data_IF_713304103970
#
_entry.id   IF_713304103970
#
_cell.length_a   1.000
_cell.length_b   1.000
_cell.length_c   1.000
_cell.angle_alpha   90.00
_cell.angle_beta   90.00
_cell.angle_gamma   90.00
#
_symmetry.space_group_name_H-M   'P 1'
#
loop_
_entity.id
_entity.type
_entity.pdbx_description
1 polymer ?
#
# COMPACT_ATOMS: atom_id res chain seq x y z
N UNK A 1 -18.82 -2.10 -2.06
CA UNK A 1 -19.88 -1.13 -1.99
C UNK A 1 -21.02 -1.48 -2.69
N UNK A 2 -21.77 -1.23 -3.80
CA UNK A 2 -22.78 -2.31 -4.73
C UNK A 2 -22.91 -3.42 -4.70
N UNK A 3 -21.46 -4.00 -5.17
CA UNK A 3 -21.42 -4.95 -5.48
C UNK A 3 -21.13 -6.29 -3.86
N UNK A 4 -21.12 -5.45 -3.25
CA UNK A 4 -21.17 -6.16 -1.75
C UNK A 4 -22.37 -6.44 -1.14
N UNK A 5 -23.78 -5.08 -1.39
CA UNK A 5 -25.23 -5.00 -1.43
C UNK A 5 -25.37 -6.08 -1.92
N UNK A 6 -25.40 -6.59 -3.29
CA UNK A 6 -25.49 -7.18 -4.29
C UNK A 6 -25.07 -9.11 -4.35
N UNK A 7 -23.95 -9.16 -3.52
CA UNK A 7 -23.60 -10.45 -3.24
C UNK A 7 -23.84 -10.85 -1.83
N UNK A 8 -24.36 -9.95 -0.88
CA UNK A 8 -25.10 -9.93 0.65
C UNK A 8 -25.72 -11.55 0.61
N UNK A 9 -26.38 -11.67 -0.22
CA UNK A 9 -27.44 -13.05 0.02
C UNK A 9 -26.43 -14.51 0.31
N UNK A 10 -25.37 -13.89 -0.50
CA UNK A 10 -24.40 -15.43 -0.74
C UNK A 10 -23.14 -15.47 0.33
N UNK A 11 -23.08 -13.97 0.49
CA UNK A 11 -21.99 -14.19 1.73
C UNK A 11 -22.43 -14.13 3.53
N UNK A 12 -22.12 -14.38 4.27
CA UNK A 12 -23.08 -14.81 5.73
C UNK A 12 -22.64 -13.86 6.36
N UNK A 13 -23.83 -12.77 6.28
CA UNK A 13 -23.83 -11.10 6.96
C UNK A 13 -24.69 -10.70 6.53
N UNK A 14 -25.52 -10.08 7.72
CA UNK A 14 -26.98 -8.77 7.54
C UNK A 14 -26.04 -8.13 6.87
N UNK A 15 -26.12 -7.66 6.32
CA UNK A 15 -25.37 -6.01 6.05
C UNK A 15 -26.17 -4.66 5.62
N UNK A 16 -26.49 -4.18 6.17
CA UNK A 16 -27.65 -2.79 5.97
C UNK A 16 -26.92 -2.04 5.35
N UNK A 17 -27.54 -1.22 4.35
CA UNK A 17 -26.63 -0.53 3.63
C UNK A 17 -26.13 1.07 4.63
N UNK A 18 -26.76 1.31 5.45
CA UNK A 18 -26.40 1.96 6.66
C UNK A 18 -25.29 1.75 7.33
N UNK A 19 -25.18 0.85 8.01
CA UNK A 19 -23.95 0.51 8.49
C UNK A 19 -22.97 -0.17 7.57
N UNK A 20 -23.07 -0.22 6.23
CA UNK A 20 -22.07 -0.35 5.52
C UNK A 20 -21.24 0.47 5.26
N UNK A 21 -22.36 1.85 4.81
CA UNK A 21 -21.62 3.08 4.39
C UNK A 21 -20.90 3.59 5.60
N UNK A 22 -21.11 3.57 7.06
CA UNK A 22 -20.56 4.05 8.22
C UNK A 22 -19.41 3.28 8.58
N UNK A 23 -19.77 1.90 8.22
CA UNK A 23 -18.33 1.04 9.03
C UNK A 23 -17.55 1.08 7.57
N UNK A 24 -17.42 1.50 6.49
CA UNK A 24 -16.41 1.34 5.02
C UNK A 24 -15.59 2.75 5.76
N UNK A 25 -16.21 3.95 6.27
CA UNK A 25 -15.39 5.66 6.47
C UNK A 25 -15.14 5.00 7.95
N UNK A 26 -15.16 4.26 8.66
CA UNK A 26 -14.91 4.33 10.46
C UNK A 26 -14.43 2.94 10.52
N UNK A 27 -14.57 1.93 9.92
CA UNK A 27 -14.07 0.42 10.25
C UNK A 27 -13.49 -0.37 8.92
N UNK A 28 -12.51 0.20 8.48
CA UNK A 28 -11.59 -0.86 7.25
C UNK A 28 -12.44 -1.70 7.92
N UNK A 29 -13.04 -2.34 6.64
CA UNK A 29 -13.08 -3.94 6.88
C UNK A 29 -12.03 -5.26 5.82
N UNK A 30 -11.11 -6.57 6.57
CA UNK A 30 -10.36 -6.90 6.17
C UNK A 30 -9.23 -6.26 5.36
N UNK A 31 -8.69 -7.05 4.10
CA UNK A 31 -7.53 -6.53 3.52
C UNK A 31 -7.36 -4.35 3.19
N UNK A 32 -8.33 -3.96 2.52
CA UNK A 32 -8.63 -2.67 2.22
C UNK A 32 -8.42 -1.88 3.51
N UNK A 33 -7.88 -1.94 4.61
CA UNK A 33 -7.40 -0.92 5.30
C UNK A 33 -6.05 -0.32 5.17
N UNK A 34 -5.37 -1.13 4.20
CA UNK A 34 -4.12 -0.37 3.88
C UNK A 34 -4.42 0.72 3.03
N UNK A 35 -4.75 0.76 2.05
CA UNK A 35 -5.36 1.83 1.13
C UNK A 35 -6.31 3.04 1.56
N UNK A 36 -7.00 2.62 2.53
CA UNK A 36 -7.39 3.98 3.17
C UNK A 36 -5.90 4.15 3.76
N UNK A 37 -5.42 3.81 4.93
CA UNK A 37 -4.45 4.68 5.17
C UNK A 37 -3.63 5.35 4.37
N UNK A 38 -2.85 4.66 3.05
CA UNK A 38 -2.25 5.18 2.29
C UNK A 38 -2.98 6.60 1.55
N UNK A 39 -4.29 6.22 1.28
CA UNK A 39 -5.25 7.44 0.96
C UNK A 39 -4.89 8.42 2.03
N UNK A 40 -4.84 8.70 3.36
CA UNK A 40 -5.57 9.69 4.64
C UNK A 40 -3.74 10.06 4.80
N UNK A 41 -2.58 9.40 4.84
CA UNK A 41 -1.59 9.32 4.96
C UNK A 41 -1.25 10.08 3.34
N UNK A 42 -1.72 9.86 2.32
CA UNK A 42 -1.20 10.71 1.32
C UNK A 42 -2.02 11.91 1.14
N UNK A 43 -3.11 12.27 1.84
CA UNK A 43 -3.84 13.36 1.66
C UNK A 43 -3.03 14.54 3.12
N UNK A 44 -2.85 13.74 4.13
CA UNK A 44 -2.22 14.38 4.97
C UNK A 44 -0.72 14.99 4.94
N UNK A 45 -0.04 14.11 3.98
CA UNK A 45 1.51 14.70 3.86
C UNK A 45 1.38 15.80 2.70
N UNK A 46 0.35 15.35 1.27
CA UNK A 46 0.38 16.72 0.53
C UNK A 46 -0.20 17.64 1.40
N UNK A 47 -0.84 17.94 2.11
CA UNK A 47 -1.60 19.14 2.76
C UNK A 47 -0.05 19.92 3.33
N UNK A 48 0.33 18.95 4.02
CA UNK A 48 2.00 19.27 4.69
C UNK A 48 2.87 19.72 4.05
N UNK A 49 3.00 19.27 2.58
CA UNK A 49 4.16 19.43 2.37
C UNK A 49 4.06 20.65 0.78
N UNK A 50 2.69 20.78 0.36
CA UNK A 50 2.16 21.72 -0.17
C UNK A 50 2.77 23.40 0.47
N UNK A 51 2.66 23.08 1.76
CA UNK A 51 3.44 24.12 2.30
C UNK A 51 4.98 24.37 2.95
N UNK A 52 5.53 23.55 2.70
CA UNK A 52 6.63 23.05 3.03
C UNK A 52 8.21 23.33 1.91
N UNK A 53 8.66 24.29 2.45
CA UNK A 53 10.03 24.06 1.58
C UNK A 53 11.16 22.94 1.83
N UNK A 54 11.41 22.58 0.60
CA UNK A 54 13.04 21.58 0.79
C UNK A 54 13.79 21.51 2.21
N UNK A 55 13.97 22.51 2.94
CA UNK A 55 14.79 22.69 4.15
C UNK A 55 13.69 22.10 5.49
N UNK A 56 12.25 22.00 4.79
CA UNK A 56 11.47 21.37 5.78
C UNK A 56 11.18 20.06 6.16
N UNK A 57 11.96 19.13 5.24
CA UNK A 57 11.37 17.62 4.97
C UNK A 57 12.11 16.96 6.04
N UNK A 58 13.52 17.43 6.47
CA UNK A 58 13.97 16.28 7.21
C UNK A 58 13.35 16.93 9.05
N UNK A 59 13.46 18.48 9.45
CA UNK A 59 11.82 18.64 10.38
C UNK A 59 10.99 17.65 10.79
N UNK A 60 10.10 17.65 9.30
CA UNK A 60 8.74 17.05 9.03
C UNK A 60 9.00 15.52 9.63
N UNK A 61 10.11 14.99 9.41
CA UNK A 61 10.41 13.30 8.94
C UNK A 61 10.93 13.02 10.65
N UNK A 62 11.45 14.02 11.23
CA UNK A 62 11.72 13.71 12.40
C UNK A 62 10.56 14.30 13.57
N UNK A 63 9.66 14.89 13.38
CA UNK A 63 8.24 15.12 13.83
C UNK A 63 7.42 14.21 13.22
N UNK A 64 7.17 13.07 12.52
CA UNK A 64 6.74 11.88 12.03
C UNK A 64 7.18 10.98 13.22
N UNK A 65 8.99 11.00 13.29
CA UNK A 65 9.67 9.74 13.81
C UNK A 65 9.29 10.10 15.32
N UNK A 66 9.33 11.16 15.71
CA UNK A 66 8.66 11.45 17.65
C UNK A 66 7.27 11.35 17.47
N UNK A 67 5.89 11.15 16.80
CA UNK A 67 4.88 10.93 16.83
C UNK A 67 4.62 9.22 16.94
N UNK A 68 5.42 8.33 15.89
CA UNK A 68 5.41 7.18 16.19
C UNK A 68 5.83 6.84 17.28
N UNK A 69 7.24 7.31 17.93
CA UNK A 69 7.42 7.01 19.24
C UNK A 69 6.44 7.13 20.31
N UNK A 70 5.56 8.22 20.34
CA UNK A 70 4.34 8.66 21.18
C UNK A 70 3.09 7.61 21.01
N UNK A 71 3.20 7.04 19.91
CA UNK A 71 1.69 5.95 19.17
C UNK A 71 0.94 5.57 20.36
N UNK A 72 1.95 5.04 21.19
CA UNK A 72 1.15 3.87 22.41
C UNK A 72 0.53 4.94 23.50
N UNK A 73 1.39 6.04 23.69
CA UNK A 73 0.81 7.44 24.67
C UNK A 73 -0.68 7.78 24.61
N UNK A 74 -1.04 7.67 22.77
CA UNK A 74 -2.34 8.16 22.22
C UNK A 74 -3.70 7.07 22.42
N UNK A 75 -4.62 7.85 23.04
CA UNK A 75 -5.85 6.90 23.80
C UNK A 75 -6.80 7.09 23.00
N UNK A 76 -6.65 6.73 21.32
CA UNK A 76 -7.94 6.40 20.26
C UNK A 76 -7.03 5.40 19.43
N UNK A 77 -7.90 4.26 19.69
CA UNK A 77 -8.28 3.15 19.06
C UNK A 77 -9.15 3.78 17.74
N UNK A 78 -8.10 4.50 16.82
CA UNK A 78 -8.72 5.31 15.63
C UNK A 78 -7.62 5.17 14.55
N UNK A 79 -9.10 5.57 13.20
CA UNK A 79 -8.24 5.87 11.88
C UNK A 79 -6.61 6.86 12.43
N UNK A 80 -6.86 7.39 13.33
CA UNK A 80 -5.38 8.46 13.51
C UNK A 80 -4.82 7.64 14.23
N UNK A 81 -4.32 6.51 14.69
CA UNK A 81 -2.94 5.63 15.29
C UNK A 81 -2.31 4.88 14.04
N UNK A 82 -3.27 4.49 13.47
CA UNK A 82 -3.29 3.83 11.80
C UNK A 82 -1.97 5.02 11.34
N UNK A 83 -3.05 6.00 10.54
CA UNK A 83 -2.28 7.09 9.87
C UNK A 83 -0.40 7.69 10.51
N UNK A 84 -0.80 7.84 12.06
CA UNK A 84 0.44 8.40 12.48
C UNK A 84 1.45 7.03 12.75
N UNK A 85 0.85 5.99 12.61
CA UNK A 85 1.93 4.73 12.81
C UNK A 85 2.66 4.43 11.13
N UNK A 86 1.98 5.05 10.69
CA UNK A 86 2.49 4.54 9.25
C UNK A 86 3.12 6.15 8.00
N UNK A 87 2.90 7.17 8.11
CA UNK A 87 2.55 8.47 8.03
C UNK A 87 4.48 8.35 7.79
N UNK A 88 5.54 7.87 9.20
CA UNK A 88 6.69 7.98 8.75
C UNK A 88 7.37 7.34 7.69
N UNK A 89 6.80 5.97 7.18
CA UNK A 89 6.87 5.05 6.12
C UNK A 89 7.04 6.30 4.88
N UNK A 90 6.19 7.01 4.59
CA UNK A 90 5.50 7.56 3.55
C UNK A 90 6.34 8.77 3.43
N UNK A 91 6.53 9.32 4.75
CA UNK A 91 7.79 10.31 4.43
C UNK A 91 8.98 9.79 4.16
N UNK A 92 9.54 8.60 4.86
CA UNK A 92 11.22 8.45 4.60
C UNK A 92 10.75 8.55 2.90
N UNK A 93 9.70 8.00 2.77
CA UNK A 93 9.20 7.74 0.63
C UNK A 93 10.13 9.22 -0.33
N UNK A 94 9.08 9.78 0.58
CA UNK A 94 9.23 11.15 -0.04
C UNK A 94 10.53 11.98 0.08
N UNK A 95 10.87 11.65 1.12
CA UNK A 95 12.67 11.68 1.36
C UNK A 95 13.96 11.02 0.44
N UNK A 96 13.61 10.29 0.44
CA UNK A 96 14.01 9.24 -0.43
C UNK A 96 14.22 9.99 -1.89
N UNK A 97 13.51 10.65 -2.31
CA UNK A 97 13.05 11.04 -3.62
C UNK A 97 13.86 12.17 -3.76
N UNK A 98 14.30 13.60 -2.75
CA UNK A 98 15.24 14.04 -2.50
C UNK A 98 16.69 13.55 -2.83
N UNK A 99 16.99 12.48 -1.89
CA UNK A 99 18.54 11.82 -2.05
C UNK A 99 18.47 10.94 -3.20
N UNK A 100 17.45 10.73 -4.12
CA UNK A 100 18.03 9.80 -5.19
C UNK A 100 18.79 9.69 -6.16
N UNK A 101 19.53 11.19 -6.23
CA UNK A 101 20.56 11.13 -7.08
C UNK A 101 21.88 10.74 -6.71
N UNK A 102 21.93 11.17 -4.65
CA UNK A 102 22.90 10.18 -4.27
C UNK A 102 22.89 9.09 -4.55
N UNK A 103 21.79 8.34 -4.17
CA UNK A 103 21.69 7.11 -4.10
C UNK A 103 22.14 6.42 -5.21
N UNK A 104 21.41 6.66 -6.50
CA UNK A 104 22.32 6.41 -7.56
C UNK A 104 23.35 6.52 -7.70
N UNK A 105 24.39 7.19 -7.46
CA UNK A 105 25.37 7.36 -7.67
C UNK A 105 26.52 6.49 -7.15
N UNK A 106 25.62 5.63 -5.94
CA UNK A 106 26.37 5.18 -5.18
C UNK A 106 25.92 3.95 -4.74
N UNK A 107 25.50 3.37 -5.42
CA UNK A 107 23.96 2.18 -5.33
C UNK A 107 24.61 0.74 -4.74
N UNK A 108 25.42 0.35 -5.75
CA UNK A 108 26.36 -0.66 -5.60
C UNK A 108 26.64 -0.47 -4.00
N UNK A 109 27.92 0.46 -3.52
CA UNK A 109 28.29 0.46 -2.43
C UNK A 109 27.12 0.44 -1.17
N UNK A 110 26.18 1.27 -1.81
CA UNK A 110 25.15 1.42 -0.40
C UNK A 110 23.95 0.01 -0.49
N UNK A 111 24.16 -0.57 -1.62
CA UNK A 111 23.26 -1.73 -1.49
C UNK A 111 23.97 -3.00 -0.30
N UNK A 112 25.44 -2.57 -0.54
CA UNK A 112 26.39 -3.57 -0.02
C UNK A 112 26.19 -3.52 1.64
N UNK A 113 26.70 -1.73 2.22
CA UNK A 113 26.55 -1.48 3.55
C UNK A 113 25.08 -1.51 4.39
N UNK A 114 24.16 -1.29 3.55
CA UNK A 114 22.47 -1.40 3.89
C UNK A 114 22.12 -2.96 4.02
N UNK A 115 22.67 -4.20 3.05
CA UNK A 115 22.09 -5.41 2.95
C UNK A 115 23.29 -6.00 4.39
N UNK A 116 24.40 -5.64 4.30
CA UNK A 116 24.99 -5.94 5.92
C UNK A 116 24.61 -5.09 7.08
N UNK A 117 24.16 -4.23 6.97
CA UNK A 117 23.52 -3.56 8.24
C UNK A 117 21.78 -4.37 8.43
N UNK A 118 21.25 -4.40 7.45
CA UNK A 118 20.27 -5.18 7.50
C UNK A 118 19.88 -6.64 8.01
N UNK A 119 21.12 -7.46 7.60
CA UNK A 119 21.38 -9.01 8.44
C UNK A 119 22.17 -8.72 10.11
N UNK A 120 22.99 -7.93 9.96
CA UNK A 120 23.35 -7.34 11.72
C UNK A 120 21.66 -7.17 12.20
N UNK A 121 21.40 -6.26 11.85
CA UNK A 121 20.20 -5.48 12.35
C UNK A 121 19.52 -6.62 12.83
N UNK A 122 19.04 -7.38 11.58
CA UNK A 122 17.94 -8.86 11.66
C UNK A 122 18.91 -9.71 13.22
N UNK A 123 19.55 -9.56 12.89
CA UNK A 123 20.54 -10.94 14.28
C UNK A 123 19.97 -9.83 15.18
N UNK A 124 20.63 -8.62 15.22
CA UNK A 124 20.45 -8.11 16.55
C UNK A 124 19.24 -8.03 17.26
N UNK A 125 18.14 -8.03 16.59
CA UNK A 125 17.20 -7.54 16.89
C UNK A 125 16.83 -8.86 17.29
N UNK A 126 16.40 -9.94 16.64
CA UNK A 126 15.78 -10.93 17.17
C UNK A 126 16.89 -12.19 18.00
N UNK A 127 17.97 -11.95 18.29
CA UNK A 127 18.84 -13.08 18.91
C UNK A 127 19.18 -12.58 20.42
N UNK A 128 19.83 -11.42 20.37
CA UNK A 128 20.32 -10.47 22.10
C UNK A 128 19.15 -9.69 22.30
N UNK A 129 17.90 -9.47 21.57
CA UNK A 129 16.73 -8.35 21.93
C UNK A 129 15.11 -8.91 22.48
N UNK A 130 15.49 -10.07 21.73
CA UNK A 130 13.93 -11.52 22.37
C UNK A 130 12.90 -10.85 21.90
N UNK A 131 12.98 -9.11 21.04
CA UNK A 131 11.79 -8.57 21.09
C UNK A 131 11.03 -9.07 19.71
N UNK A 132 9.95 -9.84 20.15
CA UNK A 132 8.76 -10.53 19.21
C UNK A 132 7.27 -9.67 19.28
N UNK A 133 7.67 -9.25 18.19
CA UNK A 133 6.44 -8.46 17.23
C UNK A 133 5.37 -7.17 18.27
N UNK A 134 5.56 -6.62 19.72
CA UNK A 134 5.03 -6.32 20.35
C UNK A 134 5.44 -4.97 20.90
N UNK A 135 6.40 -4.79 20.93
CA UNK A 135 7.39 -3.56 21.24
C UNK A 135 7.59 -2.69 20.16
N UNK A 136 6.68 -2.25 19.78
CA UNK A 136 7.24 -0.47 18.63
C UNK A 136 7.98 0.20 19.58
N UNK A 137 8.95 0.85 18.65
CA UNK A 137 9.88 1.12 19.44
C UNK A 137 10.85 2.10 18.31
N UNK A 138 12.33 2.81 18.81
CA UNK A 138 13.20 3.30 18.44
C UNK A 138 14.22 2.28 17.52
N UNK A 139 13.69 1.34 18.01
CA UNK A 139 14.88 -0.40 17.36
C UNK A 139 13.74 -0.77 16.63
N UNK A 140 12.64 -0.83 16.32
CA UNK A 140 12.15 -1.15 14.88
C UNK A 140 12.22 -0.30 13.97
N UNK A 141 12.02 1.36 14.33
CA UNK A 141 11.80 2.23 13.43
C UNK A 141 13.47 2.21 12.46
N UNK A 142 14.57 1.77 13.36
CA UNK A 142 15.96 2.39 13.17
C UNK A 142 15.77 1.03 11.81
N UNK A 143 15.41 -0.60 12.52
CA UNK A 143 15.00 -1.76 11.57
C UNK A 143 14.52 -1.76 10.52
N UNK A 144 13.31 -0.48 10.32
CA UNK A 144 12.25 -0.79 9.11
C UNK A 144 13.27 0.53 8.16
N UNK A 145 13.61 1.50 8.82
CA UNK A 145 14.41 2.28 7.82
C UNK A 145 15.90 1.85 7.66
N UNK A 146 16.61 0.61 7.73
CA UNK A 146 17.33 0.26 7.29
C UNK A 146 16.92 -0.40 6.33
N UNK A 147 15.84 -1.71 6.55
CA UNK A 147 15.21 -2.69 5.30
C UNK A 147 14.93 -1.46 4.31
N UNK A 148 13.94 -0.37 4.39
CA UNK A 148 13.50 0.60 3.57
C UNK A 148 14.57 0.77 2.42
N UNK A 149 16.05 1.44 3.22
CA UNK A 149 16.99 1.88 2.66
C UNK A 149 17.87 0.51 1.46
N UNK A 150 17.72 -0.29 2.67
CA UNK A 150 18.45 -1.81 1.92
C UNK A 150 17.49 -2.24 0.14
N UNK A 151 15.84 -2.29 0.54
CA UNK A 151 15.06 -3.01 -0.59
C UNK A 151 15.02 -1.42 -1.84
N UNK A 152 15.64 -0.08 -1.68
CA UNK A 152 15.41 0.99 -2.36
C UNK A 152 16.84 0.89 -2.87
N UNK A 153 18.02 0.55 -2.55
CA UNK A 153 19.29 0.11 -3.16
C UNK A 153 19.10 -1.10 -3.94
N UNK A 154 18.32 -1.76 -3.31
CA UNK A 154 18.69 -3.18 -3.71
C UNK A 154 17.64 -3.06 -5.42
N UNK A 155 16.35 -2.40 -5.21
CA UNK A 155 15.46 -1.97 -6.14
C UNK A 155 16.26 -1.24 -7.50
N UNK A 156 17.03 -0.72 -6.66
CA UNK A 156 17.51 0.41 -8.05
C UNK A 156 18.88 -0.43 -8.58
N UNK A 157 19.87 -1.50 -7.57
CA UNK A 157 20.77 -2.13 -8.66
C UNK A 157 20.14 -3.06 -9.25
N UNK A 158 18.88 -3.50 -9.05
CA UNK A 158 17.92 -4.95 -9.64
C UNK A 158 17.97 -4.11 -11.18
N UNK A 159 17.18 -2.65 -10.97
CA UNK A 159 17.03 -2.06 -12.72
C UNK A 159 17.79 -2.12 -13.64
N UNK A 160 19.09 -2.49 -13.41
CA UNK A 160 19.84 -2.54 -14.21
C UNK A 160 19.68 -3.74 -15.00
N UNK A 161 19.60 -4.54 -14.54
CA UNK A 161 18.86 -5.95 -15.09
C UNK A 161 17.22 -5.63 -15.81
N UNK A 162 17.00 -5.48 -16.81
CA UNK A 162 16.00 -5.10 -17.56
C UNK A 162 14.91 -6.32 -17.59
N UNK A 163 14.68 -6.83 -16.83
CA UNK A 163 13.65 -7.90 -16.63
C UNK A 163 12.26 -7.59 -16.96
N UNK A 164 11.75 -7.85 -18.31
CA UNK A 164 10.63 -7.24 -18.77
C UNK A 164 9.21 -8.15 -18.14
N UNK A 165 9.42 -9.00 -17.79
CA UNK A 165 8.28 -9.64 -17.27
C UNK A 165 8.23 -8.88 -15.48
N UNK A 166 9.21 -8.78 -14.84
CA UNK A 166 8.90 -7.98 -13.64
C UNK A 166 8.82 -6.84 -13.46
N UNK A 167 9.17 -6.01 -14.56
CA UNK A 167 8.32 -4.86 -15.12
C UNK A 167 7.40 -4.58 -14.81
N UNK A 168 6.62 -5.89 -15.93
CA UNK A 168 5.22 -6.12 -16.04
C UNK A 168 4.29 -6.69 -14.67
N UNK A 169 4.81 -7.01 -13.55
CA UNK A 169 4.20 -7.42 -12.94
C UNK A 169 4.05 -6.22 -11.14
N UNK A 170 5.27 -5.44 -11.50
CA UNK A 170 5.57 -4.26 -10.91
C UNK A 170 4.42 -3.45 -11.47
N UNK A 171 4.34 -2.83 -12.41
CA UNK A 171 3.56 -2.22 -13.17
C UNK A 171 1.51 -2.55 -12.84
N UNK A 172 1.60 -3.90 -12.41
CA UNK A 172 0.47 -4.28 -12.57
C UNK A 172 0.10 -4.62 -10.89
N UNK A 173 1.03 -4.42 -10.42
CA UNK A 173 0.77 -4.19 -8.52
C UNK A 173 -0.26 -4.18 -8.00
N UNK A 174 -0.92 -2.38 -8.13
CA UNK A 174 -2.08 -2.03 -7.79
C UNK A 174 -3.21 -2.84 -8.04
N UNK A 175 -3.46 -3.10 -9.86
CA UNK A 175 -4.53 -3.99 -10.33
C UNK A 175 -4.69 -5.66 -9.40
N UNK A 176 -3.53 -5.74 -9.29
CA UNK A 176 -3.25 -7.31 -8.26
C UNK A 176 -3.83 -6.88 -6.66
N UNK A 177 -3.11 -5.87 -6.43
CA UNK A 177 -3.88 -5.70 -4.96
C UNK A 177 -5.49 -5.06 -4.96
N UNK A 178 -6.20 -5.02 -5.66
CA UNK A 178 -7.70 -4.82 -5.56
C UNK A 178 -7.91 -6.09 -6.46
N UNK A 179 -7.94 -6.70 -7.46
CA UNK A 179 -8.50 -7.77 -7.79
C UNK A 179 -8.42 -9.17 -7.42
N UNK A 180 -7.52 -9.29 -6.52
CA UNK A 180 -6.76 -10.56 -6.16
C UNK A 180 -7.92 -10.72 -4.87
N UNK A 181 -8.62 -10.06 -4.21
CA UNK A 181 -9.53 -9.92 -2.83
C UNK A 181 -10.83 -10.69 -3.44
N UNK A 182 -11.15 -10.34 -4.36
CA UNK A 182 -12.61 -10.74 -5.55
C UNK A 182 -12.05 -11.44 -6.18
N UNK A 183 -11.39 -12.04 -6.37
CA UNK A 183 -10.41 -13.39 -7.18
C UNK A 183 -10.72 -14.86 -6.06
N UNK A 184 -10.26 -14.20 -5.22
CA UNK A 184 -9.67 -15.02 -3.78
C UNK A 184 -11.25 -15.37 -3.16
N UNK A 185 -11.85 -14.94 -2.80
CA UNK A 185 -13.03 -14.45 -2.78
C UNK A 185 -14.18 -15.80 -2.94
N UNK A 186 -13.72 -15.22 -4.82
CA UNK A 186 -14.84 -15.76 -5.87
C UNK A 186 -14.99 -16.92 -6.03
N UNK A 187 -13.10 -17.92 -6.04
CA UNK A 187 -12.86 -19.21 -5.61
C UNK A 187 -13.16 -19.96 -4.73
N UNK A 188 -12.97 -19.14 -3.74
CA UNK A 188 -13.04 -19.74 -1.95
C UNK A 188 -15.50 -20.33 -2.13
N UNK A 189 -15.77 -19.06 -2.48
CA UNK A 189 -16.92 -19.41 -2.58
C UNK A 189 -17.89 -20.35 -3.31
N UNK A 190 -17.20 -20.60 -4.75
CA UNK A 190 -16.88 -21.52 -5.51
C UNK A 190 -16.82 -22.76 -5.23
N UNK A 191 -15.44 -22.68 -4.54
CA UNK A 191 -14.99 -23.87 -4.35
C UNK A 191 -15.54 -24.95 -2.52
N UNK A 192 -16.29 -23.89 -2.08
CA UNK A 192 -17.03 -24.41 -0.92
C UNK A 192 -18.82 -24.35 -1.25
N UNK A 193 -18.87 -23.38 -1.66
CA UNK A 193 -20.67 -23.81 -2.27
C UNK A 193 -21.39 -24.41 -3.24
N UNK A 194 -20.38 -24.83 -4.45
CA UNK A 194 -20.38 -25.02 -5.48
C UNK A 194 -19.99 -26.98 -5.49
N UNK A 195 -18.57 -26.91 -5.30
CA UNK A 195 -17.76 -27.95 -4.92
C UNK A 195 -18.21 -29.27 -4.03
N UNK A 196 -18.33 -28.57 -2.99
CA UNK A 196 -18.34 -28.93 -1.88
C UNK A 196 -16.98 -30.12 -1.14
N UNK A 197 -15.43 -28.90 -1.81
CA UNK A 197 -14.56 -29.79 -1.31
C UNK A 197 -13.82 -28.41 -0.05
N UNK A 198 -13.98 -29.40 1.15
CA UNK A 198 -13.41 -28.83 2.46
C UNK A 198 -12.14 -28.60 2.49
N UNK A 199 -10.82 -29.25 1.04
CA UNK A 199 -9.64 -29.36 1.39
C UNK A 199 -9.19 -28.09 1.45
N UNK A 200 -8.90 -27.79 2.73
CA UNK A 200 -7.67 -26.39 3.09
C UNK A 200 -6.47 -26.25 1.84
N UNK A 201 -5.74 -27.18 1.48
CA UNK A 201 -4.89 -27.14 0.44
C UNK A 201 -4.86 -27.52 -0.70
N UNK A 202 -6.29 -27.50 -0.92
CA UNK A 202 -7.16 -27.13 -2.24
C UNK A 202 -7.26 -25.54 -2.72
N UNK A 203 -7.93 -25.33 -1.49
CA UNK A 203 -8.79 -23.87 -1.51
C UNK A 203 -7.14 -23.01 -1.76
N UNK A 204 -5.89 -23.46 -0.83
CA UNK A 204 -4.99 -22.52 -0.80
C UNK A 204 -4.42 -22.04 -2.26
N UNK A 205 -3.94 -23.74 -2.60
CA UNK A 205 -3.16 -23.79 -3.78
C UNK A 205 -4.19 -23.20 -5.08
N UNK A 206 -5.51 -23.23 -5.09
CA UNK A 206 -6.20 -22.86 -6.28
C UNK A 206 -6.74 -21.15 -5.86
N UNK A 207 -6.88 -21.11 -4.59
CA UNK A 207 -7.23 -19.84 -4.64
C UNK A 207 -5.84 -18.81 -4.61
N UNK A 208 -5.09 -18.89 -4.48
CA UNK A 208 -3.41 -18.36 -4.79
C UNK A 208 -3.61 -18.08 -6.25
N UNK A 209 -3.40 -19.39 -6.66
CA UNK A 209 -2.97 -19.43 -8.13
C UNK A 209 -4.03 -18.52 -9.09
N UNK A 210 -5.49 -18.74 -9.11
CA UNK A 210 -6.12 -17.80 -9.36
C UNK A 210 -6.53 -16.72 -9.15
N UNK A 211 -5.81 -16.24 -7.65
CA UNK A 211 -5.53 -14.70 -6.85
C UNK A 211 -5.10 -13.76 -7.41
N UNK A 212 -3.60 -15.02 -7.93
CA UNK A 212 -2.69 -14.07 -9.05
C UNK A 212 -2.74 -13.99 -10.25
N UNK A 213 -3.07 -15.53 -10.69
CA UNK A 213 -3.23 -15.22 -12.63
C UNK A 213 -4.63 -14.47 -12.60
N UNK A 214 -5.65 -14.74 -11.87
CA UNK A 214 -7.12 -13.66 -12.85
C UNK A 214 -6.72 -12.06 -12.92
N UNK A 215 -6.09 -11.74 -11.74
CA UNK A 215 -5.69 -10.14 -11.82
C UNK A 215 -4.52 -9.74 -12.91
N UNK A 216 -3.51 -10.55 -13.00
CA UNK A 216 -3.27 -10.31 -14.61
C UNK A 216 -3.82 -10.74 -15.73
N UNK A 217 -4.70 -11.59 -15.84
CA UNK A 217 -5.01 -11.77 -17.24
C UNK A 217 -6.24 -10.50 -17.47
N UNK A 218 -6.89 -10.37 -16.26
CA UNK A 218 -7.55 -8.78 -16.26
C UNK A 218 -6.81 -7.73 -16.74
N UNK A 219 -5.71 -7.75 -16.40
CA UNK A 219 -4.50 -6.45 -16.75
C UNK A 219 -4.40 -6.56 -18.17
N UNK A 220 -3.97 -7.34 -18.83
CA UNK A 220 -3.40 -7.90 -19.96
C UNK A 220 -4.50 -7.81 -20.95
N UNK A 221 -5.55 -8.16 -20.84
CA UNK A 221 -6.67 -7.58 -21.16
C UNK A 221 -7.69 -6.00 -21.21
N UNK A 222 -7.20 -5.65 -20.16
CA UNK A 222 -7.53 -3.86 -20.09
C UNK A 222 -6.55 -3.25 -20.91
N UNK A 223 -5.46 -3.66 -20.98
CA UNK A 223 -4.21 -3.21 -22.06
C UNK A 223 -4.38 -3.40 -23.72
N UNK A 224 -4.80 -4.73 -23.84
CA UNK A 224 -4.87 -4.95 -25.01
C UNK A 224 -6.43 -4.72 -25.38
N UNK A 225 -7.64 -4.39 -24.88
CA UNK A 225 -8.54 -3.97 -25.21
C UNK A 225 -8.81 -2.07 -24.99
N UNK A 226 -7.92 -1.55 -24.43
CA UNK A 226 -7.75 -0.01 -24.41
C UNK A 226 -8.91 0.73 -23.58
N UNK A 227 -9.51 -0.25 -22.73
CA UNK A 227 -10.52 0.28 -22.03
C UNK A 227 -10.36 1.43 -20.98
N UNK A 228 -9.36 2.34 -21.55
CA UNK A 228 -9.42 3.31 -20.69
C UNK A 228 -10.56 4.33 -20.56
N UNK A 229 -11.96 4.39 -21.07
CA UNK A 229 -12.97 5.21 -21.25
C UNK A 229 -13.21 4.33 -19.67
N UNK A 230 -13.39 3.07 -19.53
CA UNK A 230 -13.80 2.77 -17.72
C UNK A 230 -13.62 3.71 -16.49
N UNK A 231 -12.41 4.61 -16.75
CA UNK A 231 -11.09 5.02 -15.48
C UNK A 231 -11.21 6.23 -15.55
N UNK A 232 -11.57 6.78 -16.38
CA UNK A 232 -11.30 7.99 -16.96
C UNK A 232 -12.91 8.73 -16.78
N UNK A 233 -13.11 10.04 -16.21
CA UNK A 233 -14.05 10.36 -15.49
C UNK A 233 -14.45 11.14 -16.35
N UNK A 234 -15.83 10.99 -16.52
CA UNK A 234 -16.56 11.89 -18.08
C UNK A 234 -16.02 12.99 -17.75
N UNK A 235 -15.71 13.85 -19.33
CA UNK A 235 -15.12 15.35 -19.34
C UNK A 235 -15.88 16.30 -18.86
N UNK A 236 -17.13 16.10 -18.54
CA UNK A 236 -18.00 16.87 -17.80
C UNK A 236 -17.41 17.38 -15.91
N UNK A 237 -16.58 16.46 -15.88
CA UNK A 237 -16.14 16.54 -14.34
C UNK A 237 -14.82 16.32 -14.13
N UNK A 238 -13.76 16.72 -15.21
CA UNK A 238 -12.37 16.88 -15.02
C UNK A 238 -12.42 18.30 -14.73
N UNK A 239 -10.95 18.96 -13.65
CA UNK A 239 -10.83 19.79 -13.59
C UNK A 239 -10.50 20.98 -14.72
N UNK A 240 -10.02 20.28 -15.81
CA UNK A 240 -9.70 21.52 -17.23
C UNK A 240 -10.99 21.88 -17.89
N UNK A 241 -12.26 21.14 -17.37
CA UNK A 241 -13.52 22.18 -17.89
C UNK A 241 -13.84 22.96 -16.57
N UNK A 242 -13.11 22.74 -15.46
CA UNK A 242 -13.84 24.14 -14.40
C UNK A 242 -12.63 25.39 -14.73
N UNK A 243 -11.59 24.69 -15.29
CA UNK A 243 -10.82 25.76 -15.39
C UNK A 243 -11.02 26.82 -16.49
N UNK A 244 -11.20 26.24 -17.57
CA UNK A 244 -11.58 27.10 -18.71
C UNK A 244 -12.86 27.86 -18.47
N UNK A 245 -13.83 27.22 -17.42
CA UNK A 245 -14.81 28.09 -17.67
C UNK A 245 -14.68 29.59 -16.53
N UNK A 246 -13.66 29.21 -15.54
CA UNK A 246 -13.39 30.29 -14.91
C UNK A 246 -12.52 31.33 -15.82
N UNK A 247 -11.70 31.02 -17.01
CA UNK A 247 -11.58 32.27 -17.65
C UNK A 247 -12.06 32.59 -18.73
N UNK A 248 -13.17 31.86 -18.82
CA UNK A 248 -14.01 32.22 -20.15
C UNK A 248 -15.07 33.49 -19.09
N UNK A 249 -14.78 33.52 -18.16
CA UNK A 249 -15.44 34.82 -17.11
C UNK A 249 -14.42 35.91 -16.93
N UNK A 250 -13.43 35.84 -16.98
CA UNK A 250 -12.52 37.32 -17.31
C UNK A 250 -12.28 37.46 -18.28
#
# INVERSE_FOLDING_TARGET
GLFEVVLSDYTNGDVALSSVLFSLVWSPRAQFWFLYALFLVFVVCSFVYARAGRRLFLPILLAFAILYLFRQAMLANSAVQFVLGNAIFFALGIWINEVKAFLLARHTQLMLLFGALFIAGQYAFHVPLGLTWDVGGVAALALATISILFMVTLSMWLGRFRIQWLLFFGASSMTIYLLHILAGSGVRVIMSAFLDIDSIVAHLLVGTLIGLSAPLLAQVIIQRYNLYFLLTPPRSVSANSLRNRTMAHQ
#
